data_IF_356170554592
#
_entry.id   IF_356170554592
#
_cell.length_a   1.000
_cell.length_b   1.000
_cell.length_c   1.000
_cell.angle_alpha   90.00
_cell.angle_beta   90.00
_cell.angle_gamma   90.00
#
_symmetry.space_group_name_H-M   'P 1'
#
loop_
_entity.id
_entity.type
_entity.pdbx_description
1 polymer ?
#
# COMPACT_ATOMS: atom_id res chain seq x y z
N UNK A 1 25.71 -17.57 -6.77
CA UNK A 1 25.04 -18.39 -6.93
C UNK A 1 23.74 -18.82 -6.12
N UNK A 2 22.23 -18.99 -6.15
CA UNK A 2 21.02 -18.89 -5.64
C UNK A 2 22.00 -20.64 -4.68
N UNK A 3 21.35 -20.10 -3.04
CA UNK A 3 21.45 -21.32 -2.37
C UNK A 3 20.84 -22.28 -2.86
N UNK A 4 21.17 -23.66 -2.72
CA UNK A 4 20.26 -24.71 -2.95
C UNK A 4 19.08 -25.38 -2.10
N UNK A 5 19.34 -24.71 -0.41
CA UNK A 5 18.58 -25.16 0.37
C UNK A 5 18.13 -23.93 1.26
N UNK A 6 16.91 -23.44 1.85
CA UNK A 6 17.03 -22.80 2.32
C UNK A 6 15.57 -22.79 3.62
N UNK A 7 15.74 -22.84 5.00
CA UNK A 7 14.15 -22.83 5.69
C UNK A 7 13.20 -21.94 5.58
N UNK A 8 13.68 -20.79 5.17
CA UNK A 8 12.53 -20.24 4.79
C UNK A 8 12.97 -18.83 2.99
N UNK A 9 12.09 -19.01 2.76
CA UNK A 9 12.31 -18.82 1.51
C UNK A 9 10.52 -17.52 0.75
N UNK A 10 11.32 -16.31 1.02
CA UNK A 10 10.45 -15.28 0.99
C UNK A 10 10.33 -15.09 -0.36
N UNK A 11 9.11 -14.59 -1.25
CA UNK A 11 8.56 -14.16 -2.66
C UNK A 11 8.64 -12.96 -2.92
N UNK A 12 9.07 -11.91 -2.99
CA UNK A 12 8.52 -10.65 -3.49
C UNK A 12 9.66 -9.94 -2.48
N UNK A 13 10.66 -8.99 -3.22
CA UNK A 13 11.63 -7.65 -2.50
C UNK A 13 10.73 -6.60 -2.18
N UNK A 14 9.19 -6.68 -2.11
CA UNK A 14 9.12 -5.10 -1.46
C UNK A 14 9.47 -4.84 -0.13
N UNK A 15 8.50 -3.93 0.30
CA UNK A 15 8.68 -3.47 1.89
C UNK A 15 8.09 -4.62 2.50
N UNK A 16 6.98 -5.46 2.58
CA UNK A 16 6.48 -6.53 3.12
C UNK A 16 7.39 -7.73 3.26
N UNK A 17 7.74 -7.83 2.33
CA UNK A 17 8.43 -9.10 1.98
C UNK A 17 10.16 -8.81 2.77
N UNK A 18 11.12 -7.55 2.44
CA UNK A 18 11.95 -7.21 3.33
C UNK A 18 11.62 -7.31 4.83
N UNK A 19 10.29 -7.02 5.42
CA UNK A 19 10.26 -6.38 6.56
C UNK A 19 9.93 -8.29 7.53
N UNK A 20 9.50 -9.06 6.61
CA UNK A 20 8.61 -10.57 6.70
C UNK A 20 10.17 -10.93 7.08
N UNK A 21 11.12 -11.14 6.05
CA UNK A 21 12.76 -11.98 6.01
C UNK A 21 13.63 -11.39 6.96
N UNK A 22 13.61 -10.17 7.59
CA UNK A 22 14.24 -9.88 8.78
C UNK A 22 13.37 -10.07 10.20
N UNK A 23 12.19 -10.33 9.93
CA UNK A 23 11.28 -10.79 11.24
C UNK A 23 11.49 -12.06 11.63
N UNK A 24 11.50 -12.98 10.86
CA UNK A 24 11.68 -14.62 10.42
C UNK A 24 13.12 -14.58 10.90
N UNK A 25 14.23 -14.00 10.44
CA UNK A 25 15.66 -13.86 11.26
C UNK A 25 16.05 -13.57 12.46
N UNK A 26 15.15 -12.43 12.80
CA UNK A 26 15.20 -11.94 14.15
C UNK A 26 15.03 -12.82 15.52
N UNK A 27 13.27 -13.37 14.57
CA UNK A 27 12.79 -14.82 15.69
C UNK A 27 13.26 -15.90 15.73
N UNK A 28 13.80 -16.83 14.59
CA UNK A 28 14.03 -18.00 14.25
C UNK A 28 15.69 -17.92 14.27
N UNK A 29 16.63 -16.78 14.42
CA UNK A 29 18.08 -16.48 14.66
C UNK A 29 18.84 -17.86 13.83
N UNK A 30 19.19 -18.71 13.89
CA UNK A 30 20.19 -19.66 12.67
C UNK A 30 19.68 -19.94 12.11
N UNK A 31 17.91 -19.57 11.94
CA UNK A 31 17.53 -19.58 10.41
C UNK A 31 18.23 -19.45 9.32
N UNK A 32 18.22 -19.96 8.23
CA UNK A 32 18.45 -19.27 6.53
C UNK A 32 17.07 -18.65 6.11
N UNK A 33 17.66 -17.54 5.59
CA UNK A 33 16.60 -16.95 4.77
C UNK A 33 16.87 -16.26 3.46
N UNK A 34 16.21 -17.09 2.52
CA UNK A 34 16.04 -16.32 1.21
C UNK A 34 15.05 -15.44 0.61
N UNK A 35 15.57 -14.63 0.30
CA UNK A 35 14.27 -13.01 -0.78
C UNK A 35 14.61 -13.50 -1.99
N UNK A 36 13.51 -13.89 -2.66
CA UNK A 36 13.43 -13.54 -4.36
C UNK A 36 12.82 -12.07 -4.98
N UNK A 37 13.51 -11.61 -5.78
CA UNK A 37 13.10 -10.20 -6.24
C UNK A 37 13.05 -10.45 -7.89
N UNK A 38 12.28 -10.65 -8.52
CA UNK A 38 12.07 -10.78 -10.05
C UNK A 38 12.74 -9.61 -10.92
N UNK A 39 12.42 -8.45 -10.30
CA UNK A 39 13.12 -7.23 -11.00
C UNK A 39 15.08 -6.84 -10.29
N UNK A 40 15.34 -6.40 -11.14
CA UNK A 40 16.78 -5.98 -10.84
C UNK A 40 17.04 -5.45 -9.51
N UNK A 41 15.98 -4.91 -8.55
CA UNK A 41 16.41 -4.44 -7.12
C UNK A 41 14.90 -4.56 -6.58
N UNK A 42 15.20 -4.75 -5.52
CA UNK A 42 14.00 -4.27 -4.60
C UNK A 42 12.96 -3.11 -4.63
N UNK A 43 11.94 -3.32 -4.43
CA UNK A 43 10.79 -1.96 -4.48
C UNK A 43 10.47 -1.36 -5.70
N UNK A 44 10.95 -1.67 -6.78
CA UNK A 44 10.54 -1.67 -8.19
C UNK A 44 8.77 -1.48 -8.29
N UNK A 45 8.24 -2.00 -7.54
CA UNK A 45 6.69 -1.85 -7.56
C UNK A 45 6.09 -1.11 -6.60
N UNK A 46 4.80 -1.26 -5.97
CA UNK A 46 4.04 -0.48 -5.12
C UNK A 46 4.93 0.09 -4.12
N UNK A 47 5.90 -0.81 -3.83
CA UNK A 47 6.46 0.13 -2.73
C UNK A 47 7.35 1.15 -2.70
N UNK A 48 7.92 1.10 -4.46
CA UNK A 48 8.75 2.29 -3.99
C UNK A 48 7.65 3.46 -5.40
N UNK A 49 6.31 2.81 -4.97
CA UNK A 49 5.72 3.90 -6.21
C UNK A 49 4.25 4.43 -5.22
N UNK A 50 4.38 4.65 -4.09
CA UNK A 50 3.22 4.90 -3.72
C UNK A 50 3.51 6.20 -2.92
N UNK A 51 2.06 6.78 -1.97
CA UNK A 51 2.15 8.34 -1.71
C UNK A 51 3.47 8.88 -0.96
N UNK A 52 4.59 8.04 -0.10
CA UNK A 52 4.87 8.45 0.80
C UNK A 52 4.57 8.78 2.56
N UNK A 53 3.04 8.64 2.73
CA UNK A 53 2.06 9.05 3.51
C UNK A 53 2.06 7.76 4.52
N UNK A 54 3.27 8.48 6.13
CA UNK A 54 2.67 7.56 7.29
C UNK A 54 1.17 7.99 7.32
N UNK A 55 0.51 7.07 7.38
CA UNK A 55 -0.66 7.12 8.11
C UNK A 55 -1.17 6.51 9.58
N UNK A 56 -1.82 7.58 9.81
CA UNK A 56 -1.75 7.20 11.54
C UNK A 56 -3.22 6.15 12.14
N UNK A 57 -4.05 6.14 11.26
CA UNK A 57 -4.79 4.78 10.90
C UNK A 57 -6.26 4.37 11.42
N UNK A 58 -6.66 6.24 11.54
CA UNK A 58 -7.89 5.92 11.93
C UNK A 58 -9.20 6.68 10.76
N UNK A 59 -9.16 5.93 9.73
CA UNK A 59 -9.96 5.69 8.68
C UNK A 59 -10.65 4.01 8.99
N UNK A 60 -9.80 3.67 9.75
CA UNK A 60 -10.41 2.25 9.72
C UNK A 60 -11.69 1.82 10.85
N UNK A 61 -11.87 0.81 10.77
CA UNK A 61 -13.19 0.66 12.33
C UNK A 61 -12.09 -0.43 12.74
N UNK A 62 -12.47 -0.16 14.39
CA UNK A 62 -11.61 -0.60 15.18
C UNK A 62 -11.21 -2.12 15.40
N UNK A 63 -11.95 -2.84 14.59
CA UNK A 63 -12.44 -4.55 14.64
C UNK A 63 -11.36 -5.32 13.09
N UNK A 64 -11.01 -4.06 12.46
CA UNK A 64 -9.87 -4.61 11.29
C UNK A 64 -8.45 -4.57 11.73
N UNK A 65 -7.68 -5.59 10.84
CA UNK A 65 -6.43 -5.81 11.44
C UNK A 65 -5.38 -4.41 10.79
N UNK A 66 -6.13 -3.62 10.07
CA UNK A 66 -5.36 -2.41 9.51
C UNK A 66 -6.00 -1.43 10.81
N UNK A 67 -6.51 -0.82 11.29
CA UNK A 67 -6.79 -0.23 12.45
C UNK A 67 -6.04 -0.77 13.39
N UNK A 68 -5.82 -1.60 13.69
CA UNK A 68 -4.80 -2.76 14.82
C UNK A 68 -3.37 -2.03 14.52
N UNK A 69 -2.98 -2.53 13.26
CA UNK A 69 -1.74 -2.73 13.32
C UNK A 69 -1.18 -0.81 12.49
N UNK A 70 -1.94 0.03 12.00
CA UNK A 70 -1.35 1.06 11.27
C UNK A 70 -1.05 2.10 12.60
N UNK A 71 -1.24 1.83 13.73
CA UNK A 71 -1.02 2.76 14.40
C UNK A 71 0.55 2.54 14.85
N UNK A 72 0.50 1.24 15.32
CA UNK A 72 1.93 0.66 15.90
C UNK A 72 3.10 0.64 14.59
N UNK A 73 2.45 0.50 13.21
CA UNK A 73 3.11 0.49 12.15
C UNK A 73 3.54 1.79 11.58
N UNK A 74 3.03 3.31 12.16
CA UNK A 74 3.34 4.32 11.59
C UNK A 74 4.58 4.50 13.17
N UNK A 75 4.30 4.42 14.16
CA UNK A 75 5.24 4.33 15.10
C UNK A 75 6.60 3.71 14.66
N UNK A 76 6.33 2.24 14.45
CA UNK A 76 7.74 1.58 14.35
C UNK A 76 8.43 2.67 13.04
N UNK A 77 7.81 2.62 12.12
CA UNK A 77 8.74 2.99 10.66
C UNK A 77 9.36 4.27 11.30
N UNK A 78 8.40 4.99 11.80
CA UNK A 78 8.75 6.79 12.40
C UNK A 78 9.86 6.20 12.74
N UNK A 79 10.10 5.53 14.26
CA UNK A 79 11.20 5.16 14.59
C UNK A 79 12.32 4.94 13.89
N UNK A 80 12.05 4.01 13.09
CA UNK A 80 13.37 3.02 12.08
C UNK A 80 13.80 4.63 10.97
N UNK A 81 13.01 5.38 10.76
CA UNK A 81 13.70 6.40 9.89
C UNK A 81 14.25 7.26 10.73
N UNK A 82 14.28 7.21 11.98
CA UNK A 82 14.98 8.28 12.94
C UNK A 82 16.09 7.55 12.77
N UNK A 83 16.22 6.48 13.52
CA UNK A 83 17.35 5.36 13.93
C UNK A 83 18.31 5.59 12.77
N UNK A 84 17.67 4.99 11.54
CA UNK A 84 18.45 5.28 10.33
C UNK A 84 18.86 6.62 9.49
N UNK A 85 18.70 7.82 9.86
CA UNK A 85 18.85 9.24 9.35
C UNK A 85 17.87 9.19 8.13
N UNK A 86 16.80 8.47 8.04
CA UNK A 86 16.19 8.73 6.61
C UNK A 86 15.05 10.29 6.79
N UNK A 87 15.16 10.30 5.83
CA UNK A 87 14.12 11.88 5.81
C UNK A 87 12.66 11.36 6.61
N UNK A 88 12.27 12.19 7.19
CA UNK A 88 11.54 12.22 7.74
C UNK A 88 10.80 13.37 7.96
N UNK A 89 9.45 13.72 7.49
CA UNK A 89 8.26 14.99 7.60
C UNK A 89 7.43 14.85 8.67
N UNK A 90 7.26 15.07 9.33
CA UNK A 90 5.88 15.01 10.73
C UNK A 90 5.02 16.60 10.20
N UNK A 91 4.85 16.40 9.08
CA UNK A 91 3.59 17.94 8.36
C UNK A 91 2.29 17.62 9.09
N UNK A 92 2.12 16.60 9.52
CA UNK A 92 0.36 16.35 10.10
C UNK A 92 -0.28 16.23 8.35
N UNK A 93 -1.61 16.00 9.07
CA UNK A 93 -2.53 15.70 8.10
C UNK A 93 -4.01 16.74 8.33
N UNK A 94 -4.40 17.25 7.03
CA UNK A 94 -6.05 18.34 7.54
C UNK A 94 -6.89 17.03 6.61
N UNK A 95 -8.58 16.54 7.12
CA UNK A 95 -9.36 16.03 6.75
C UNK A 95 -10.34 17.07 6.92
N UNK A 96 -10.03 18.11 5.71
CA UNK A 96 -11.69 19.27 5.46
C UNK A 96 -12.71 19.17 5.00
N UNK A 97 -13.93 19.34 5.53
CA UNK A 97 -15.12 19.28 4.88
C UNK A 97 -15.28 20.32 3.92
N UNK A 98 -15.84 19.70 2.68
CA UNK A 98 -16.10 20.59 1.34
C UNK A 98 -17.42 21.73 1.16
N UNK A 99 -18.39 20.60 2.35
CA UNK A 99 -19.40 21.30 2.58
C UNK A 99 -19.83 20.72 3.85
N UNK A 100 -21.74 21.23 4.04
CA UNK A 100 -21.93 20.56 5.63
C UNK A 100 -22.70 19.56 5.40
N UNK A 101 -22.72 18.38 4.24
CA UNK A 101 -22.91 17.05 3.97
C UNK A 101 -21.53 16.49 4.44
N UNK A 102 -20.62 16.71 4.71
CA UNK A 102 -19.10 16.52 5.09
C UNK A 102 -18.65 16.30 6.33
N UNK A 103 -19.37 17.06 7.10
CA UNK A 103 -19.34 17.24 8.31
C UNK A 103 -19.48 16.64 9.21
N UNK A 104 -20.64 15.27 9.09
CA UNK A 104 -20.89 13.91 9.97
C UNK A 104 -19.57 12.68 9.37
N UNK A 105 -19.17 12.80 8.82
CA UNK A 105 -17.71 12.24 8.20
C UNK A 105 -16.68 12.83 9.11
N UNK A 106 -16.42 13.51 9.29
CA UNK A 106 -15.60 14.47 10.38
C UNK A 106 -16.04 13.60 11.72
N UNK A 107 -17.04 13.61 12.56
CA UNK A 107 -17.41 13.36 13.57
C UNK A 107 -17.22 11.42 13.48
N UNK A 108 -17.49 10.82 12.10
CA UNK A 108 -17.35 9.46 12.41
C UNK A 108 -15.91 9.23 12.46
N UNK A 109 -15.17 9.84 11.30
CA UNK A 109 -13.23 9.60 11.50
C UNK A 109 -12.56 9.96 12.82
N UNK A 110 -13.48 11.38 13.76
CA UNK A 110 -12.99 11.53 14.88
C UNK A 110 -13.52 10.36 16.06
N UNK A 111 -14.96 9.88 16.12
CA UNK A 111 -14.89 8.46 17.05
C UNK A 111 -14.25 7.00 16.59
N UNK A 112 -13.66 7.01 15.07
CA UNK A 112 -12.85 6.11 15.10
C UNK A 112 -11.29 5.91 15.24
N UNK A 113 -10.87 7.70 15.50
CA UNK A 113 -10.06 7.88 16.06
C UNK A 113 -9.76 7.54 17.51
N UNK A 114 -10.38 8.08 18.47
CA UNK A 114 -10.70 7.70 19.61
C UNK A 114 -10.73 5.92 20.16
N UNK A 115 -11.52 5.40 19.29
CA UNK A 115 -11.55 4.18 19.46
C UNK A 115 -10.40 3.69 19.03
N UNK A 116 -9.20 3.45 18.11
CA UNK A 116 -8.05 3.00 17.94
C UNK A 116 -6.97 3.64 18.83
N UNK A 117 -7.35 4.68 19.52
CA UNK A 117 -6.37 5.45 20.10
C UNK A 117 -5.18 6.35 19.62
N UNK A 118 -6.39 7.04 18.09
CA UNK A 118 -4.94 7.67 17.37
C UNK A 118 -5.59 9.47 17.86
N UNK A 119 -4.58 9.82 17.95
CA UNK A 119 -4.75 11.26 18.33
C UNK A 119 -5.35 12.53 17.31
N UNK A 120 -6.38 12.88 17.36
CA UNK A 120 -7.05 14.12 16.24
C UNK A 120 -7.38 14.79 17.30
N UNK A 121 -7.19 16.15 16.77
CA UNK A 121 -7.87 17.75 16.91
C UNK A 121 -8.84 17.92 15.95
N UNK A 122 -9.87 18.16 16.60
CA UNK A 122 -11.17 18.91 15.93
C UNK A 122 -10.42 20.36 16.14
N UNK A 123 -10.58 20.99 14.52
CA UNK A 123 -10.12 22.33 14.15
C UNK A 123 -11.15 23.00 13.93
N UNK A 124 -11.42 24.66 13.96
CA UNK A 124 -11.97 25.34 13.74
C UNK A 124 -11.82 26.15 12.56
N UNK A 125 -12.59 26.79 11.35
CA UNK A 125 -11.92 27.32 10.45
C UNK A 125 -10.88 27.81 10.58
N UNK A 126 -10.50 28.53 11.47
CA UNK A 126 -9.96 29.90 12.05
C UNK A 126 -8.27 29.31 12.23
N UNK A 127 -8.33 28.27 13.32
CA UNK A 127 -7.51 27.00 13.72
C UNK A 127 -6.59 26.84 12.27
N UNK A 128 -7.74 26.12 11.41
CA UNK A 128 -7.36 25.28 9.85
C UNK A 128 -6.57 26.43 9.33
N UNK A 129 -7.08 28.01 9.28
CA UNK A 129 -6.37 29.23 7.99
C UNK A 129 -4.95 29.07 9.01
N UNK A 130 -4.37 29.16 10.53
CA UNK A 130 -3.37 29.26 10.83
C UNK A 130 -2.50 28.48 10.77
N UNK A 131 -3.00 26.91 10.68
CA UNK A 131 -1.93 26.00 10.49
C UNK A 131 -1.57 25.99 9.13
N UNK A 132 -2.22 25.82 8.42
CA UNK A 132 -2.40 25.28 6.68
C UNK A 132 -2.94 26.58 5.88
N UNK A 133 -2.71 27.96 5.90
CA UNK A 133 -3.62 29.06 5.16
C UNK A 133 -3.82 28.65 3.70
N UNK A 134 -3.67 28.03 3.25
CA UNK A 134 -4.03 27.45 1.91
C UNK A 134 -5.02 26.56 1.64
N UNK A 135 -5.47 25.56 2.90
CA UNK A 135 -6.47 25.08 3.13
C UNK A 135 -8.03 25.52 3.29
N UNK A 136 -8.98 24.66 2.54
CA UNK A 136 -9.94 25.18 2.52
C UNK A 136 -11.39 24.37 3.19
N UNK A 137 -11.92 25.03 4.52
CA UNK A 137 -12.79 23.63 5.00
C UNK A 137 -14.54 24.39 5.35
N UNK A 138 -15.04 24.10 5.04
CA UNK A 138 -16.49 24.44 5.93
C UNK A 138 -16.60 24.03 7.04
N UNK A 139 -16.64 25.43 7.69
CA UNK A 139 -16.78 25.23 9.85
C UNK A 139 -15.28 24.81 10.44
N UNK A 140 -15.28 23.45 10.36
CA UNK A 140 -14.22 22.84 10.74
C UNK A 140 -13.65 21.42 10.03
N UNK A 141 -12.54 20.82 10.46
CA UNK A 141 -11.40 20.10 9.80
C UNK A 141 -10.81 19.49 10.82
N UNK A 142 -10.62 17.95 10.47
CA UNK A 142 -10.04 17.06 11.53
C UNK A 142 -8.25 16.80 11.46
N UNK A 143 -7.81 17.10 12.35
CA UNK A 143 -6.10 17.07 11.91
C UNK A 143 -6.04 16.05 13.09
N UNK A 144 -4.68 15.90 12.33
CA UNK A 144 -3.62 14.01 12.60
C UNK A 144 -1.86 14.73 12.70
N UNK A 145 -1.92 14.81 14.09
CA UNK A 145 -0.38 15.25 13.92
C UNK A 145 0.62 14.22 13.81
N UNK A 146 0.05 12.90 13.80
CA UNK A 146 0.89 11.96 14.02
C UNK A 146 1.00 11.30 12.24
N UNK A 147 0.38 12.06 11.49
CA UNK A 147 0.50 11.72 9.88
C UNK A 147 2.21 12.25 9.44
N UNK A 148 2.61 11.34 8.48
CA UNK A 148 4.21 11.75 8.30
C UNK A 148 4.05 11.78 6.85
N UNK A 149 5.47 12.29 6.18
CA UNK A 149 6.25 11.71 5.12
C UNK A 149 7.28 11.25 4.67
N UNK A 150 7.64 10.48 4.28
CA UNK A 150 8.75 9.42 4.16
C UNK A 150 9.64 9.43 2.28
N UNK A 151 10.67 8.94 2.33
CA UNK A 151 10.83 8.61 1.17
C UNK A 151 10.65 7.20 0.70
N UNK A 152 10.16 6.76 0.06
CA UNK A 152 9.53 5.27 0.39
C UNK A 152 11.13 4.44 -0.48
N UNK A 153 11.74 4.95 -1.71
CA UNK A 153 13.24 3.86 -1.76
C UNK A 153 14.15 4.26 -0.83
N UNK A 154 14.12 5.39 -0.57
CA UNK A 154 15.21 5.15 0.86
C UNK A 154 14.95 4.01 1.82
N UNK A 155 14.05 4.04 2.33
CA UNK A 155 13.06 3.19 3.48
C UNK A 155 13.14 2.15 2.50
N UNK A 156 13.36 1.44 1.80
CA UNK A 156 13.41 0.06 0.67
C UNK A 156 14.96 -0.05 0.68
N UNK A 157 15.87 0.85 0.36
CA UNK A 157 16.64 0.75 0.45
C UNK A 157 18.00 0.52 1.61
N UNK A 158 17.59 1.16 2.52
CA UNK A 158 17.46 0.58 3.59
C UNK A 158 17.50 -0.73 4.78
N UNK A 159 16.20 -1.08 4.49
CA UNK A 159 15.91 -2.32 5.15
C UNK A 159 16.82 -3.29 3.70
N UNK A 160 17.16 -3.06 2.31
CA UNK A 160 17.63 -4.24 2.17
C UNK A 160 19.40 -3.91 2.47
N UNK A 161 19.43 -3.29 2.80
CA UNK A 161 21.37 -3.16 3.31
C UNK A 161 20.94 -3.76 5.07
N UNK A 162 19.64 -3.90 5.57
CA UNK A 162 19.28 -4.28 6.89
C UNK A 162 19.54 -5.93 6.66
N UNK A 163 18.77 -6.14 5.49
CA UNK A 163 18.93 -7.61 5.57
C UNK A 163 20.10 -8.23 5.01
N UNK A 164 20.56 -7.58 3.99
CA UNK A 164 22.53 -8.13 4.08
C UNK A 164 23.35 -8.02 5.38
N UNK A 165 22.88 -7.23 6.36
CA UNK A 165 23.39 -7.02 8.02
C UNK A 165 22.83 -8.24 8.12
N UNK A 166 21.83 -8.90 8.27
CA UNK A 166 21.37 -10.11 9.33
C UNK A 166 21.73 -11.34 7.83
N UNK A 167 22.27 -11.51 7.31
CA UNK A 167 22.35 -12.40 6.38
C UNK A 167 21.69 -13.29 6.04
N UNK A 168 20.63 -12.59 5.63
CA UNK A 168 19.94 -12.75 4.42
C UNK A 168 20.23 -12.71 2.96
N UNK A 169 19.84 -13.69 2.44
CA UNK A 169 20.33 -13.67 1.09
C UNK A 169 19.43 -13.40 0.43
N UNK A 170 19.45 -12.05 -0.28
CA UNK A 170 18.83 -11.30 -1.42
C UNK A 170 19.07 -10.92 -3.07
N UNK A 171 18.21 -12.38 -3.50
CA UNK A 171 18.64 -12.43 -4.73
C UNK A 171 17.47 -11.72 -5.41
N UNK A 172 18.08 -10.45 -6.43
CA UNK A 172 17.58 -9.76 -7.61
C UNK A 172 17.91 -10.70 -8.91
N UNK A 173 16.88 -10.08 -9.75
CA UNK A 173 16.57 -10.96 -10.99
C UNK A 173 15.84 -12.03 -10.86
N UNK A 174 15.91 -12.00 -10.07
CA UNK A 174 15.34 -14.12 -9.92
C UNK A 174 13.65 -14.17 -9.42
N UNK A 175 12.99 -14.73 -10.41
CA UNK A 175 11.66 -15.13 -10.46
C UNK A 175 11.32 -16.22 -10.03
N UNK A 176 10.30 -15.90 -8.92
CA UNK A 176 9.37 -17.40 -8.90
C UNK A 176 8.91 -18.13 -10.29
N UNK A 177 8.44 -18.84 -10.68
CA UNK A 177 8.55 -19.80 -11.67
C UNK A 177 7.18 -21.04 -11.42
N UNK A 178 7.21 -21.46 -10.16
CA UNK A 178 6.41 -22.48 -9.70
C UNK A 178 6.71 -23.47 -8.62
N UNK A 179 5.91 -24.72 -8.15
CA UNK A 179 6.33 -25.59 -7.74
C UNK A 179 6.55 -26.41 -8.05
N UNK A 180 7.30 -27.38 -7.34
CA UNK A 180 7.49 -28.94 -8.04
C UNK A 180 7.99 -30.23 -6.65
N UNK A 181 8.01 -31.25 -7.37
CA UNK A 181 8.37 -32.39 -6.16
C UNK A 181 9.59 -32.24 -5.26
N UNK A 182 11.02 -31.51 -6.50
CA UNK A 182 12.33 -31.18 -6.24
C UNK A 182 12.60 -29.90 -5.45
N UNK A 183 11.62 -28.87 -5.15
CA UNK A 183 11.19 -27.67 -4.50
C UNK A 183 10.54 -26.31 -5.04
N UNK A 184 10.82 -25.34 -5.15
CA UNK A 184 10.70 -24.46 -6.02
C UNK A 184 11.45 -23.97 -6.87
N UNK A 185 10.53 -23.73 -8.23
CA UNK A 185 11.18 -23.41 -9.15
C UNK A 185 11.46 -21.61 -9.51
N UNK A 186 12.58 -21.60 -9.74
CA UNK A 186 13.09 -20.01 -10.07
C UNK A 186 13.54 -19.61 -11.29
N UNK A 187 13.99 -18.59 -12.05
CA UNK A 187 14.92 -18.34 -12.85
C UNK A 187 15.90 -18.25 -12.89
N UNK A 188 16.41 -19.03 -11.79
CA UNK A 188 17.74 -19.48 -11.27
C UNK A 188 18.04 -20.28 -11.14
N UNK A 189 17.04 -21.64 -11.37
CA UNK A 189 17.56 -22.98 -10.53
C UNK A 189 16.36 -23.15 -9.78
N UNK A 190 16.85 -24.22 -8.64
CA UNK A 190 15.30 -24.83 -7.97
C UNK A 190 15.81 -24.43 -6.61
N UNK A 191 15.09 -24.28 -6.23
CA UNK A 191 15.58 -23.99 -4.48
C UNK A 191 14.56 -24.91 -3.59
N UNK A 192 15.54 -25.70 -2.49
CA UNK A 192 14.23 -26.65 -1.98
C UNK A 192 14.07 -25.62 -0.41
N UNK A 193 13.27 -25.22 -0.29
CA UNK A 193 12.71 -24.23 0.88
C UNK A 193 12.12 -25.66 1.93
N UNK A 194 12.25 -25.22 3.03
CA UNK A 194 11.66 -25.76 4.09
C UNK A 194 10.23 -24.87 4.03
N UNK A 195 9.99 -23.60 4.10
CA UNK A 195 8.85 -22.73 4.37
C UNK A 195 8.82 -21.93 3.37
N UNK A 196 7.22 -21.70 2.37
CA UNK A 196 7.34 -20.43 1.54
C UNK A 196 6.76 -19.29 2.23
N UNK A 197 7.34 -17.79 2.19
CA UNK A 197 6.88 -17.28 2.47
C UNK A 197 5.98 -16.32 1.12
N UNK A 198 4.82 -15.74 0.82
CA UNK A 198 4.34 -15.56 -0.19
C UNK A 198 4.15 -14.11 -0.39
N UNK A 199 4.80 -13.09 -0.33
CA UNK A 199 4.74 -11.61 -0.51
C UNK A 199 4.86 -11.18 -1.78
N UNK A 200 4.44 -11.69 -2.67
CA UNK A 200 4.43 -11.31 -3.98
C UNK A 200 3.64 -10.13 -4.65
N UNK A 201 3.36 -9.50 -3.99
CA UNK A 201 2.11 -8.12 -4.37
C UNK A 201 0.87 -8.95 -5.15
N UNK A 202 1.54 -8.18 -6.89
CA UNK A 202 0.67 -8.45 -7.69
C UNK A 202 0.39 -9.34 -8.22
N UNK A 203 1.30 -10.48 -8.06
CA UNK A 203 1.02 -11.86 -8.34
C UNK A 203 0.72 -12.93 -6.89
N UNK A 204 0.45 -12.44 -5.82
CA UNK A 204 0.40 -13.12 -5.11
C UNK A 204 -0.27 -14.36 -5.10
N UNK A 205 -1.48 -14.00 -5.18
CA UNK A 205 -2.90 -14.70 -6.03
C UNK A 205 -2.16 -15.99 -6.87
N UNK A 206 -1.45 -16.00 -7.78
CA UNK A 206 -0.72 -16.76 -8.66
C UNK A 206 -0.02 -17.81 -7.73
N UNK A 207 0.63 -17.16 -7.21
CA UNK A 207 1.91 -18.22 -6.02
C UNK A 207 1.02 -18.79 -4.98
N UNK A 208 -0.11 -17.98 -4.72
CA UNK A 208 -0.73 -19.02 -3.56
C UNK A 208 -1.59 -20.11 -4.60
N UNK A 209 -1.94 -20.00 -5.58
CA UNK A 209 -2.52 -21.17 -6.21
C UNK A 209 -1.57 -22.37 -6.30
N UNK A 210 -0.42 -22.42 -6.70
CA UNK A 210 0.51 -23.00 -6.93
C UNK A 210 0.31 -24.07 -5.34
N UNK A 211 -0.25 -23.55 -4.66
CA UNK A 211 -0.12 -24.45 -2.91
C UNK A 211 -1.38 -24.20 -2.70
N UNK A 212 -2.24 -24.63 -3.39
CA UNK A 212 -4.13 -24.97 -3.04
C UNK A 212 -4.44 -23.97 -2.76
N UNK A 213 -4.22 -22.64 -2.33
CA UNK A 213 -5.01 -21.27 -1.49
C UNK A 213 -5.14 -20.55 -2.96
N UNK A 214 -6.18 -19.21 -2.21
CA UNK A 214 -6.55 -17.88 -3.40
C UNK A 214 -7.42 -18.77 -4.04
N UNK A 215 -8.35 -20.00 -3.68
CA UNK A 215 -9.05 -20.23 -4.76
C UNK A 215 -10.41 -19.63 -5.16
N UNK A 216 -10.61 -18.67 -4.50
CA UNK A 216 -12.12 -17.85 -4.43
C UNK A 216 -11.40 -16.15 -4.55
N UNK A 217 -10.09 -15.75 -4.48
CA UNK A 217 -9.35 -14.39 -4.74
C UNK A 217 -8.64 -14.58 -5.64
N UNK A 218 -9.12 -13.08 -6.42
CA UNK A 218 -8.24 -12.77 -7.55
C UNK A 218 -7.23 -10.80 -7.55
N UNK A 219 -6.45 -11.00 -7.91
CA UNK A 219 -5.72 -9.61 -8.04
C UNK A 219 -6.78 -8.99 -8.92
N UNK A 220 -7.18 -7.72 -8.85
CA UNK A 220 -7.42 -6.71 -9.97
C UNK A 220 -6.55 -5.56 -9.47
N UNK A 221 -6.33 -5.62 -10.83
CA UNK A 221 -5.05 -3.89 -10.25
C UNK A 221 -5.69 -2.97 -10.67
N UNK A 222 -5.70 -1.49 -9.91
CA UNK A 222 -5.68 -0.53 -10.21
C UNK A 222 -4.71 0.30 -10.66
N UNK A 223 -4.58 0.75 -11.50
CA UNK A 223 -3.64 2.36 -11.29
C UNK A 223 -3.90 3.62 -11.13
N UNK A 224 -3.09 3.99 -9.62
CA UNK A 224 -2.74 5.53 -9.59
C UNK A 224 -1.93 6.75 -9.37
N UNK A 225 -1.92 7.52 -10.12
CA UNK A 225 -1.16 8.53 -10.52
C UNK A 225 -1.17 10.11 -9.87
N UNK A 226 -0.48 10.93 -10.00
CA UNK A 226 -0.01 11.49 -9.21
C UNK A 226 0.46 12.68 -10.34
N UNK A 227 -0.14 14.29 -10.22
CA UNK A 227 0.20 15.29 -10.58
C UNK A 227 1.16 16.20 -9.84
N UNK A 228 2.27 16.22 -10.28
CA UNK A 228 3.62 16.95 -9.74
C UNK A 228 3.12 18.74 -9.79
N UNK A 229 3.80 19.28 -8.87
CA UNK A 229 3.66 20.69 -8.38
C UNK A 229 5.19 21.20 -9.44
N UNK A 230 4.90 22.04 -9.98
CA UNK A 230 5.89 22.60 -10.90
C UNK A 230 6.68 23.48 -9.48
N UNK A 231 8.22 23.16 -10.04
CA UNK A 231 9.04 24.06 -9.55
C UNK A 231 8.60 25.77 -9.30
N UNK A 232 8.50 26.00 -7.82
CA UNK A 232 8.13 27.44 -7.60
C UNK A 232 6.70 27.63 -7.30
N UNK A 233 6.17 26.34 -7.78
CA UNK A 233 4.39 26.50 -7.16
C UNK A 233 4.31 26.41 -5.79
N UNK A 234 3.59 27.44 -5.29
CA UNK A 234 3.14 27.32 -3.62
C UNK A 234 2.89 26.21 -3.05
N UNK A 235 3.87 25.70 -1.98
CA UNK A 235 3.76 24.31 -1.47
C UNK A 235 2.31 24.55 -0.32
N UNK A 236 1.94 23.41 0.27
CA UNK A 236 1.58 23.54 1.06
C UNK A 236 2.44 22.60 2.93
N UNK A 237 2.20 23.70 3.92
CA UNK A 237 2.58 22.95 5.52
C UNK A 237 2.21 21.44 5.86
N UNK A 238 0.77 20.66 5.63
CA UNK A 238 0.40 20.11 6.02
C UNK A 238 -0.25 19.12 4.95
N UNK A 239 -0.50 17.79 5.02
CA UNK A 239 -1.74 17.30 3.79
C UNK A 239 -2.77 17.54 4.37
N UNK A 240 -3.61 17.98 2.88
CA UNK A 240 -4.92 18.48 3.13
C UNK A 240 -5.82 16.80 1.82
N UNK A 241 -6.57 16.55 2.95
CA UNK A 241 -7.50 15.57 2.05
C UNK A 241 -8.94 15.63 2.59
N UNK A 242 -9.65 15.35 1.91
CA UNK A 242 -11.23 15.39 2.05
C UNK A 242 -11.87 14.57 2.79
N UNK A 243 -12.68 14.51 3.44
CA UNK A 243 -13.78 13.53 4.53
C UNK A 243 -13.73 12.70 3.01
N UNK A 244 -13.88 11.52 3.32
CA UNK A 244 -13.73 9.83 2.73
C UNK A 244 -15.26 9.54 2.79
N UNK A 245 -15.51 9.27 1.29
CA UNK A 245 -16.78 8.38 1.14
C UNK A 245 -16.15 7.04 1.64
N UNK A 246 -16.68 7.00 3.15
CA UNK A 246 -16.15 5.67 4.03
C UNK A 246 -16.73 3.97 3.82
N UNK A 247 -17.99 4.14 3.17
CA UNK A 247 -17.55 3.17 1.87
C UNK A 247 -17.08 2.30 1.12
N UNK A 248 -16.08 3.74 0.75
CA UNK A 248 -15.56 3.72 -1.01
C UNK A 248 -13.82 3.21 -0.23
N UNK A 249 -13.36 2.26 -1.06
CA UNK A 249 -11.89 1.42 -0.96
C UNK A 249 -11.25 2.63 -1.55
N UNK A 250 -11.14 4.08 -2.21
CA UNK A 250 -10.45 4.88 -2.72
C UNK A 250 -10.59 6.06 -1.84
N UNK A 251 -9.99 6.62 -1.13
CA UNK A 251 -9.87 8.24 -0.55
C UNK A 251 -10.45 9.14 -1.48
N UNK A 252 -10.06 8.95 -2.75
CA UNK A 252 -10.69 10.23 -3.72
C UNK A 252 -9.22 10.99 -3.90
N UNK A 253 -9.54 12.16 -4.49
CA UNK A 253 -7.87 13.15 -4.82
C UNK A 253 -7.77 14.14 -3.63
N UNK A 254 -6.61 13.92 -3.33
CA UNK A 254 -5.82 14.76 -2.15
C UNK A 254 -4.42 15.61 -2.47
N UNK A 255 -4.17 16.61 -1.66
CA UNK A 255 -3.37 17.27 -1.67
C UNK A 255 -2.35 16.94 -0.54
N UNK A 256 -0.97 16.28 -1.24
CA UNK A 256 -0.11 15.33 -0.43
C UNK A 256 1.55 16.18 -0.58
N UNK A 257 1.96 16.76 0.84
CA UNK A 257 3.48 17.62 0.77
C UNK A 257 4.31 16.56 0.73
N UNK A 258 5.11 17.09 -0.31
CA UNK A 258 6.64 15.54 -0.34
C UNK A 258 7.86 16.19 0.29
N UNK A 259 8.80 15.41 0.66
CA UNK A 259 9.93 15.72 1.02
C UNK A 259 10.59 16.44 0.13
N UNK A 260 11.47 17.01 -0.33
CA UNK A 260 12.68 18.06 -0.75
C UNK A 260 12.07 19.06 -1.55
N UNK A 261 12.33 20.09 -0.29
CA UNK A 261 11.85 21.54 -0.86
C UNK A 261 10.89 22.19 -0.65
N UNK A 262 10.78 23.44 -0.43
CA UNK A 262 10.30 24.30 0.05
C UNK A 262 8.24 24.04 -0.13
N UNK A 263 7.33 23.29 0.59
CA UNK A 263 6.52 22.39 0.64
C UNK A 263 6.07 21.77 -0.90
N UNK A 264 6.75 21.02 -1.48
CA UNK A 264 6.71 20.81 -3.21
C UNK A 264 5.23 19.84 -3.07
N UNK A 265 4.61 19.64 -3.45
CA UNK A 265 3.11 18.95 -3.51
C UNK A 265 3.11 18.16 -5.15
N UNK A 266 2.16 17.14 -4.52
CA UNK A 266 1.49 16.31 -5.72
C UNK A 266 -0.30 15.95 -5.23
N UNK A 267 -0.74 16.51 -5.79
CA UNK A 267 -2.42 15.87 -6.17
C UNK A 267 -2.69 14.59 -6.61
N UNK A 268 -3.89 14.35 -6.29
CA UNK A 268 -3.69 12.53 -6.46
C UNK A 268 -4.42 11.63 -5.67
N UNK A 269 -4.47 10.83 -5.97
CA UNK A 269 -3.80 9.56 -7.12
C UNK A 269 -5.14 9.52 -8.21
N UNK A 270 -5.65 9.41 -8.87
CA UNK A 270 -6.03 8.72 -10.01
C UNK A 270 -6.79 7.25 -9.42
N UNK A 271 -7.51 6.71 -9.74
CA UNK A 271 -8.01 5.02 -9.51
C UNK A 271 -8.67 4.57 -10.76
N UNK A 272 -7.50 3.98 -11.96
CA UNK A 272 -7.85 4.11 -12.97
C UNK A 272 -7.98 2.17 -12.90
N UNK A 273 -8.60 1.02 -13.69
CA UNK A 273 -8.58 -0.01 -13.87
C UNK A 273 -6.91 -0.22 -14.38
N UNK A 274 -6.15 -1.15 -14.69
CA UNK A 274 -5.18 -1.47 -15.42
C UNK A 274 -5.63 -3.01 -15.83
N UNK A 275 -5.32 -3.12 -17.38
CA UNK A 275 -5.62 -4.81 -18.42
C UNK A 275 -4.81 -5.52 -18.31
N UNK A 276 -3.85 -5.03 -17.38
CA UNK A 276 -2.91 -6.37 -17.19
C UNK A 276 -1.76 -6.34 -15.67
N UNK A 277 -1.59 -6.87 -15.17
CA UNK A 277 -0.90 -6.49 -13.71
C UNK A 277 0.32 -5.68 -13.99
N UNK A 278 1.05 -5.57 -14.79
CA UNK A 278 2.45 -4.09 -14.78
C UNK A 278 1.94 -3.54 -15.90
N UNK A 279 1.09 -2.92 -16.22
CA UNK A 279 0.69 -1.26 -16.60
C UNK A 279 1.61 -0.21 -15.97
N UNK A 280 2.41 -0.20 -15.76
CA UNK A 280 3.17 1.02 -15.42
C UNK A 280 2.84 2.21 -16.29
N UNK A 281 3.46 1.75 -17.48
CA UNK A 281 3.96 3.01 -18.45
C UNK A 281 3.58 1.92 -19.92
N UNK A 282 2.54 2.94 -20.86
CA UNK A 282 2.10 2.58 -22.16
C UNK A 282 2.26 0.84 -22.21
N UNK A 283 2.54 0.53 -23.10
CA UNK A 283 2.72 -0.87 -23.51
C UNK A 283 3.56 -1.98 -22.94
N UNK A 284 4.36 -1.44 -22.07
CA UNK A 284 5.50 -1.99 -21.68
C UNK A 284 4.86 -3.33 -20.12
N UNK A 285 5.51 -4.68 -20.60
CA UNK A 285 5.43 -5.67 -19.91
C UNK A 285 3.66 -6.41 -20.28
N UNK A 286 3.53 -5.87 -21.65
CA UNK A 286 1.68 -6.33 -21.73
C UNK A 286 2.20 -7.67 -22.22
N UNK A 287 0.83 -8.16 -21.29
CA UNK A 287 0.33 -9.76 -21.31
C UNK A 287 -1.15 -10.11 -22.14
N UNK A 288 -1.66 -10.56 -23.12
CA UNK A 288 -2.80 -10.85 -23.84
C UNK A 288 -3.90 -11.45 -22.84
N UNK A 289 -3.12 -12.67 -21.97
CA UNK A 289 -3.49 -13.44 -20.71
C UNK A 289 -4.35 -12.85 -19.53
N UNK A 290 -3.79 -11.84 -19.63
CA UNK A 290 -3.67 -10.84 -18.23
C UNK A 290 -4.71 -10.48 -18.87
N UNK A 291 -4.79 -9.08 -19.92
CA UNK A 291 -5.49 -8.35 -20.39
C UNK A 291 -7.22 -9.11 -20.66
N UNK A 292 -7.15 -9.83 -21.37
CA UNK A 292 -8.33 -11.00 -21.17
C UNK A 292 -9.20 -11.22 -20.52
N UNK A 293 -8.25 -11.80 -19.59
CA UNK A 293 -9.04 -12.01 -17.90
C UNK A 293 -9.43 -10.66 -17.28
N UNK A 294 -8.79 -9.92 -16.88
CA UNK A 294 -8.65 -8.68 -16.70
C UNK A 294 -9.77 -8.51 -16.48
N UNK A 295 -9.99 -7.94 -18.32
CA UNK A 295 -11.44 -7.29 -19.30
C UNK A 295 -12.76 -8.30 -18.59
N UNK A 296 -12.17 -9.05 -19.04
CA UNK A 296 -13.81 -10.50 -18.89
C UNK A 296 -13.99 -9.93 -17.51
N UNK A 297 -13.54 -10.03 -16.12
CA UNK A 297 -13.78 -9.91 -14.98
C UNK A 297 -14.34 -8.12 -14.68
N UNK A 298 -13.38 -7.24 -14.94
CA UNK A 298 -14.48 -5.86 -15.00
C UNK A 298 -15.40 -5.78 -15.76
N UNK A 299 -15.81 -5.99 -16.96
CA UNK A 299 -16.94 -5.94 -17.82
C UNK A 299 -18.31 -7.10 -16.71
N UNK A 300 -17.71 -7.74 -15.82
CA UNK A 300 -18.63 -8.67 -15.64
C UNK A 300 -18.63 -7.66 -14.33
N UNK A 301 -18.46 -7.25 -13.50
CA UNK A 301 -18.72 -6.24 -12.41
C UNK A 301 -19.21 -4.93 -12.84
N UNK A 302 -18.84 -4.55 -13.85
CA UNK A 302 -20.16 -3.26 -14.48
C UNK A 302 -21.52 -3.89 -14.53
N UNK A 303 -21.35 -5.03 -15.36
CA UNK A 303 -22.84 -5.39 -15.90
C UNK A 303 -23.45 -6.12 -14.37
N UNK A 304 -23.27 -6.36 -13.74
CA UNK A 304 -23.90 -6.78 -12.14
C UNK A 304 -24.13 -5.50 -11.11
N UNK A 305 -23.27 -4.48 -11.79
CA UNK A 305 -22.90 -3.40 -10.75
C UNK A 305 -22.84 -4.06 -9.17
N UNK A 306 -21.74 -5.01 -9.48
CA UNK A 306 -20.98 -5.19 -7.87
C UNK A 306 -20.59 -4.14 -7.17
N UNK A 307 -20.75 -3.81 -5.68
CA UNK A 307 -20.79 -3.00 -5.19
C UNK A 307 -20.75 -1.35 -5.59
N UNK A 308 -21.48 -1.21 -6.73
CA UNK A 308 -21.97 -0.09 -7.21
C UNK A 308 -20.55 0.81 -7.96
N UNK A 309 -20.23 -0.70 -8.62
CA UNK A 309 -18.92 -0.22 -9.49
C UNK A 309 -19.15 0.46 -10.51
N UNK A 310 -20.35 0.91 -11.14
CA UNK A 310 -20.60 1.43 -12.60
C UNK A 310 -20.53 2.98 -11.99
N UNK A 311 -21.17 3.34 -10.92
CA UNK A 311 -20.81 4.96 -10.34
C UNK A 311 -19.10 4.84 -9.96
N UNK A 312 -18.79 4.41 -9.53
CA UNK A 312 -17.43 4.75 -8.94
C UNK A 312 -16.50 4.62 -10.39
N UNK A 313 -16.72 3.88 -11.49
CA UNK A 313 -15.82 3.87 -12.92
C UNK A 313 -16.79 5.21 -13.33
N UNK A 314 -17.68 5.41 -13.82
CA UNK A 314 -18.28 6.98 -13.93
C UNK A 314 -17.57 7.96 -13.16
N UNK A 315 -17.78 7.81 -12.21
CA UNK A 315 -17.15 9.17 -11.51
C UNK A 315 -15.77 9.23 -11.71
N UNK A 316 -14.83 8.29 -11.26
CA UNK A 316 -13.32 8.47 -12.38
C UNK A 316 -13.36 9.15 -13.70
N UNK A 317 -14.50 7.96 -14.87
CA UNK A 317 -14.35 7.94 -16.10
C UNK A 317 -14.68 10.22 -16.22
N UNK A 318 -15.03 10.51 -15.90
CA UNK A 318 -15.42 12.15 -15.98
C UNK A 318 -14.29 13.11 -15.14
N UNK A 319 -13.46 12.67 -14.32
CA UNK A 319 -12.77 13.32 -13.39
C UNK A 319 -11.02 12.84 -13.55
N UNK A 320 -10.50 11.41 -14.75
CA UNK A 320 -9.14 11.19 -14.71
C UNK A 320 -8.67 11.80 -15.42
N UNK A 321 -8.81 12.65 -16.00
CA UNK A 321 -7.86 13.70 -16.64
C UNK A 321 -7.16 15.33 -15.78
N UNK A 322 -6.07 15.34 -15.56
CA UNK A 322 -4.99 16.53 -15.50
C UNK A 322 -6.45 17.60 -15.23
N UNK A 323 -7.16 18.54 -15.62
CA UNK A 323 -7.78 19.29 -15.33
C UNK A 323 -9.42 19.23 -14.47
N UNK A 324 -9.52 17.50 -14.56
CA UNK A 324 -10.57 16.88 -13.07
C UNK A 324 -9.60 16.84 -12.01
N UNK A 325 -8.17 16.34 -11.95
CA UNK A 325 -7.32 16.52 -10.56
C UNK A 325 -7.10 17.82 -10.17
N UNK A 326 -6.92 18.35 -10.96
CA UNK A 326 -6.19 20.09 -10.67
C UNK A 326 -7.77 20.70 -9.87
N UNK A 327 -9.09 20.42 -10.60
CA UNK A 327 -10.53 20.66 -10.18
C UNK A 327 -10.48 20.49 -8.98
N UNK A 328 -10.88 19.45 -8.69
CA UNK A 328 -10.75 18.51 -7.08
C UNK A 328 -9.89 19.06 -5.85
N UNK A 329 -8.58 19.12 -6.59
CA UNK A 329 -7.77 19.69 -5.44
C UNK A 329 -7.91 21.39 -5.14
N UNK A 330 -8.46 22.16 -6.16
CA UNK A 330 -8.11 23.39 -5.71
C UNK A 330 -9.63 23.61 -5.00
N UNK A 331 -10.60 22.54 -5.04
CA UNK A 331 -11.99 22.56 -3.97
C UNK A 331 -10.86 22.20 -2.47
N UNK A 332 -10.24 21.81 -2.32
CA UNK A 332 -9.32 21.71 -0.81
C UNK A 332 -8.22 22.72 -0.67
N UNK A 333 -7.68 23.58 -1.74
CA UNK A 333 -6.26 24.40 -1.04
C UNK A 333 -6.50 25.71 -2.03
N UNK A 334 -6.31 26.54 -1.79
CA UNK A 334 -6.30 27.43 -2.57
C UNK A 334 -4.98 27.69 -3.08
N UNK A 335 -4.98 28.48 -4.32
CA UNK A 335 -4.13 28.52 -5.79
C UNK A 335 -3.17 27.55 -6.64
N UNK A 336 -4.02 26.25 -6.27
CA UNK A 336 -3.96 25.16 -7.12
C UNK A 336 -4.73 25.23 -8.37
N UNK A 337 -4.15 25.61 -9.71
CA UNK A 337 -3.98 25.54 -11.04
C UNK A 337 -3.71 25.06 -12.04
N UNK A 338 -4.18 24.92 -13.07
CA UNK A 338 -3.48 23.60 -14.29
C UNK A 338 -2.28 23.72 -14.90
N UNK A 339 -1.97 25.41 -14.49
CA UNK A 339 -0.36 26.11 -15.52
C UNK A 339 0.26 25.31 -14.13
N UNK A 340 0.37 25.40 -12.37
CA UNK A 340 0.88 24.89 -12.02
C UNK A 340 1.74 22.98 -11.61
N UNK A 341 0.76 22.32 -12.55
CA UNK A 341 0.27 20.93 -12.33
C UNK A 341 0.60 20.46 -13.45
N UNK A 342 1.48 20.53 -14.45
CA UNK A 342 1.44 19.25 -16.10
C UNK A 342 2.20 18.61 -15.69
N UNK A 343 3.23 18.02 -14.78
CA UNK A 343 4.16 17.16 -15.04
C UNK A 343 3.40 15.31 -14.26
N UNK A 344 3.27 14.80 -14.69
CA UNK A 344 2.72 13.25 -14.36
C UNK A 344 3.53 13.11 -13.47
N UNK A 345 3.71 12.45 -12.20
CA UNK A 345 4.80 11.12 -11.20
C UNK A 345 4.60 9.52 -12.04
N UNK A 346 5.39 9.54 -11.23
CA UNK A 346 4.77 7.72 -11.63
C UNK A 346 3.80 7.21 -11.59
N UNK A 347 3.56 5.94 -12.15
CA UNK A 347 2.46 4.98 -11.64
C UNK A 347 2.77 4.45 -10.87
N UNK A 348 1.70 4.18 -9.68
CA UNK A 348 1.50 3.21 -8.93
C UNK A 348 0.84 1.98 -9.16
N UNK A 349 0.35 0.25 -8.78
CA UNK A 349 -0.33 0.08 -9.05
C UNK A 349 -0.65 -0.69 -7.96
N UNK A 350 -1.87 -0.57 -7.19
CA UNK A 350 -2.84 -1.28 -6.46
C UNK A 350 -3.06 -2.84 -6.68
N UNK A 351 -2.66 -3.36 -5.66
CA UNK A 351 -2.93 -5.14 -6.16
C UNK A 351 -4.31 -5.45 -5.15
N UNK A 352 -5.38 -4.71 -5.53
CA UNK A 352 -6.54 -4.95 -4.52
C UNK A 352 -7.01 -6.76 -5.05
N UNK A 353 -7.50 -7.24 -3.99
CA UNK A 353 -8.19 -8.39 -4.08
C UNK A 353 -9.79 -8.43 -4.06
N UNK A 354 -10.70 -9.43 -4.94
CA UNK A 354 -10.92 -9.32 -5.56
C UNK A 354 -11.90 -10.61 -4.83
N UNK A 355 -12.81 -10.87 -4.01
CA UNK A 355 -13.56 -12.04 -3.88
C UNK A 355 -14.65 -12.48 -4.98
N UNK A 356 -14.09 -13.21 -5.99
CA UNK A 356 -14.75 -13.91 -6.49
C UNK A 356 -16.58 -14.12 -6.49
N UNK A 357 -16.30 -15.20 -5.10
CA UNK A 357 -17.75 -15.81 -4.80
C UNK A 357 -18.74 -14.52 -4.01
N UNK A 358 -17.86 -13.78 -3.72
CA UNK A 358 -19.11 -12.92 -2.50
C UNK A 358 -19.18 -11.48 -3.57
N UNK A 359 -18.46 -11.23 -4.85
CA UNK A 359 -18.37 -10.20 -5.88
C UNK A 359 -17.85 -8.73 -5.01
N UNK A 360 -16.92 -8.96 -4.00
CA UNK A 360 -16.67 -7.41 -3.30
C UNK A 360 -15.21 -7.47 -3.19
N UNK A 361 -14.98 -6.62 -3.10
CA UNK A 361 -13.19 -6.22 -2.89
C UNK A 361 -12.69 -6.46 -1.16
N UNK A 362 -12.20 -7.18 -1.46
CA UNK A 362 -11.11 -6.97 0.01
C UNK A 362 -10.73 -5.75 0.58
N UNK A 363 -11.47 -5.73 2.13
CA UNK A 363 -11.32 -4.35 2.32
C UNK A 363 -10.15 -4.28 3.69
N UNK A 364 -9.69 -5.57 4.18
CA UNK A 364 -8.68 -5.56 5.49
C UNK A 364 -7.50 -6.86 4.76
N UNK A 365 -6.73 -6.61 5.25
CA UNK A 365 -5.42 -7.45 5.32
C UNK A 365 -6.05 -9.10 5.18
N UNK A 366 -5.35 -9.54 4.10
CA UNK A 366 -6.19 -10.77 3.71
C UNK A 366 -4.74 -11.92 3.79
N UNK A 367 -4.57 -13.09 4.04
CA UNK A 367 -4.03 -14.08 4.46
C UNK A 367 -4.70 -15.55 4.24
N UNK A 368 -3.42 -16.47 3.94
CA UNK A 368 -3.86 -17.99 4.16
C UNK A 368 -2.66 -19.01 4.33
N UNK A 369 -2.69 -19.85 4.70
CA UNK A 369 -1.41 -21.23 5.00
C UNK A 369 -2.00 -21.58 5.69
N UNK A 370 -0.97 -23.22 5.55
CA UNK A 370 -0.69 -23.90 6.16
C UNK A 370 1.01 -24.55 6.69
N UNK A 371 0.98 -25.53 7.07
CA UNK A 371 2.13 -25.92 7.85
C UNK A 371 3.94 -25.60 6.81
N UNK A 372 3.16 -25.56 5.32
CA UNK A 372 4.22 -25.43 4.32
C UNK A 372 4.68 -23.99 3.59
N UNK A 373 3.54 -23.67 3.48
CA UNK A 373 3.70 -22.01 3.07
C UNK A 373 2.20 -21.34 4.14
N UNK A 374 2.88 -20.11 3.66
CA UNK A 374 2.07 -18.50 3.86
C UNK A 374 1.89 -17.50 3.06
N UNK A 375 0.65 -17.23 2.79
CA UNK A 375 0.34 -16.21 1.69
C UNK A 375 -0.44 -14.93 1.97
N UNK A 376 0.41 -13.99 1.81
CA UNK A 376 -0.08 -12.53 2.04
C UNK A 376 -0.78 -12.22 0.61
N UNK A 377 -2.52 -12.38 0.82
CA UNK A 377 -3.16 -11.97 -0.19
C UNK A 377 -3.54 -10.45 -0.63
N UNK A 378 -3.80 -9.75 0.26
CA UNK A 378 -4.20 -8.31 0.53
C UNK A 378 -3.53 -7.66 1.43
N UNK A 379 -2.04 -7.22 0.74
CA UNK A 379 -1.53 -6.17 1.24
C UNK A 379 -1.61 -4.83 0.96
N UNK A 380 -2.48 -4.35 0.50
CA UNK A 380 -3.12 -2.78 -0.50
C UNK A 380 -2.76 -1.79 1.02
N UNK A 381 -2.29 -0.46 0.61
CA UNK A 381 -2.25 0.91 1.42
C UNK A 381 -3.30 0.82 2.67
N UNK A 382 -3.03 0.29 3.83
CA UNK A 382 -1.86 1.31 4.49
C UNK A 382 -0.55 0.22 4.62
N UNK A 383 -0.51 -0.71 3.82
CA UNK A 383 0.51 -1.57 4.29
C UNK A 383 2.03 -1.21 4.22
N UNK A 384 2.29 -0.07 3.71
CA UNK A 384 3.48 0.18 3.62
C UNK A 384 3.93 1.28 4.89
N UNK A 385 3.07 1.94 5.52
CA UNK A 385 2.59 1.85 6.98
C UNK A 385 3.14 1.11 7.89
N UNK A 386 1.91 -0.43 7.51
CA UNK A 386 1.90 -0.91 8.50
C UNK A 386 3.32 -1.84 8.32
N UNK A 387 4.29 -1.69 7.63
CA UNK A 387 5.11 -3.30 7.12
C UNK A 387 5.91 -3.50 8.43
N UNK A 388 6.37 -3.17 9.19
CA UNK A 388 7.30 -3.88 10.24
C UNK A 388 6.06 -3.76 11.48
N UNK A 389 4.95 -3.73 11.69
CA UNK A 389 3.98 -4.36 12.75
C UNK A 389 2.79 -5.34 11.94
N UNK A 390 2.99 -5.09 10.67
CA UNK A 390 2.71 -6.27 9.96
C UNK A 390 3.18 -7.94 9.59
N UNK A 391 4.51 -7.22 9.71
CA UNK A 391 5.09 -8.69 9.42
C UNK A 391 5.06 -9.15 11.52
N UNK A 392 6.03 -8.65 11.84
CA UNK A 392 5.52 -9.16 13.41
C UNK A 392 4.46 -9.96 13.72
N UNK A 393 2.73 -9.21 12.91
CA UNK A 393 1.72 -10.25 13.33
C UNK A 393 1.95 -11.17 12.74
N UNK A 394 2.25 -11.28 10.97
CA UNK A 394 2.36 -12.58 10.14
C UNK A 394 3.14 -13.66 10.89
N UNK A 395 4.32 -13.09 11.11
CA UNK A 395 5.71 -14.15 11.52
C UNK A 395 4.96 -14.91 13.22
N UNK A 396 4.40 -14.20 13.85
CA UNK A 396 3.69 -14.93 15.24
C UNK A 396 2.50 -15.91 14.10
N UNK A 397 1.82 -15.43 13.10
CA UNK A 397 1.03 -16.57 12.85
C UNK A 397 1.67 -17.60 11.87
N UNK A 398 2.66 -17.48 11.35
CA UNK A 398 3.45 -18.68 11.05
C UNK A 398 3.96 -19.55 11.54
N UNK A 399 4.59 -19.01 13.25
CA UNK A 399 4.58 -19.71 14.33
C UNK A 399 3.79 -20.92 14.80
N UNK A 400 3.14 -19.95 15.32
CA UNK A 400 1.62 -20.81 15.55
C UNK A 400 1.29 -21.79 14.28
N UNK A 401 1.46 -22.02 13.10
CA UNK A 401 1.22 -23.12 12.71
C UNK A 401 2.44 -24.18 12.28
N UNK A 402 3.79 -23.19 12.61
CA UNK A 402 4.87 -24.61 12.86
C UNK A 402 4.79 -25.52 14.13
N UNK A 403 4.31 -24.94 15.57
CA UNK A 403 4.38 -25.64 16.27
C UNK A 403 3.17 -26.60 16.25
N UNK A 404 2.28 -26.19 16.01
CA UNK A 404 0.99 -27.44 15.94
C UNK A 404 1.64 -28.52 15.43
N UNK A 405 2.14 -28.34 14.23
CA UNK A 405 2.93 -29.96 13.50
C UNK A 405 3.78 -30.32 14.61
N UNK A 406 4.98 -29.71 15.44
CA UNK A 406 5.76 -30.32 16.20
C UNK A 406 5.55 -30.71 16.88
N UNK A 407 3.71 -30.01 17.68
CA UNK A 407 3.26 -31.31 18.63
C UNK A 407 2.53 -32.26 18.43
N UNK A 408 2.35 -32.43 16.87
CA UNK A 408 1.42 -33.35 16.20
C UNK A 408 2.54 -34.74 15.52
N UNK A 409 4.09 -34.16 15.51
CA UNK A 409 5.09 -35.42 15.31
C UNK A 409 5.31 -36.17 16.39
#
# INVERSE_FOLDING_TARGET
MAPRTTDFLVVGGGILGLTLALELKRRHGDCSVTLLEKEPACGLHASGRNSGVLHAGFYYTADTLKARLTREGNRRLAAYCVERGLPLDRCGKLVVARDAADLPGLDELQRRGRATGVPLEMLSADDVRRLEPRARTHERALFSPRTATVQPTEVVASLVADAGAADIAVLTGVAYRGRGRGGVFTSAGTIDAGYLVNAAGLYADRVARDYGFSERYRILPFRGRYLLAEPGAPGVRTHVYPVPALANPFLGVHVTRRLGGDGAVKIGPTAAPALWREQYDGWRNFRLDECLTIAARELGMLWRDDFGFRRLALAELRTHGRRGLVRRAAGLVDGIHPAAFRRWGSTGIRAQLLDVREHRLEMDFRYEGDDRSFHVLNAVSPAFTCAFSLAAYLVQRIGERLHVVAAAS
#
